data_IF_036733054261
#
_entry.id   IF_036733054261
#
_cell.length_a   1.000
_cell.length_b   1.000
_cell.length_c   1.000
_cell.angle_alpha   90.00
_cell.angle_beta   90.00
_cell.angle_gamma   90.00
#
_symmetry.space_group_name_H-M   'P 1'
#
loop_
_entity.id
_entity.type
_entity.pdbx_description
1 polymer ?
#
# COMPACT_ATOMS: atom_id res chain seq x y z
N UNK A 1 -34.01 -16.29 -23.62
CA UNK A 1 -32.87 -15.09 -23.38
C UNK A 1 -33.33 -14.84 -21.97
N UNK A 2 -32.57 -15.55 -20.78
CA UNK A 2 -31.67 -15.44 -19.55
C UNK A 2 -31.31 -14.36 -19.32
N UNK A 3 -31.71 -13.47 -18.57
CA UNK A 3 -30.87 -12.11 -18.11
C UNK A 3 -29.24 -12.69 -17.71
N UNK A 4 -28.20 -11.75 -18.05
CA UNK A 4 -27.23 -11.67 -17.84
C UNK A 4 -26.83 -11.11 -16.17
N UNK A 5 -26.12 -12.07 -15.42
CA UNK A 5 -25.62 -11.63 -14.23
C UNK A 5 -26.11 -11.22 -12.95
N UNK A 6 -26.59 -12.09 -11.55
CA UNK A 6 -25.95 -12.31 -10.52
C UNK A 6 -24.76 -11.52 -10.66
N UNK A 7 -24.47 -10.45 -9.71
CA UNK A 7 -23.46 -9.94 -9.03
C UNK A 7 -23.10 -10.71 -8.26
N UNK A 8 -21.97 -10.96 -8.13
CA UNK A 8 -21.00 -11.74 -7.32
C UNK A 8 -20.82 -10.52 -6.33
N UNK A 9 -21.44 -10.30 -5.41
CA UNK A 9 -20.89 -9.65 -4.04
C UNK A 9 -19.75 -10.59 -3.48
N UNK A 10 -18.91 -10.52 -3.70
CA UNK A 10 -17.39 -10.78 -2.97
C UNK A 10 -17.56 -11.06 -2.13
N UNK A 11 -17.56 -12.18 -0.94
CA UNK A 11 -17.30 -11.83 0.18
C UNK A 11 -16.30 -10.92 0.67
N UNK A 12 -16.62 -9.65 1.27
CA UNK A 12 -15.07 -8.95 1.88
C UNK A 12 -15.43 -9.53 3.13
N UNK A 13 -13.79 -9.71 3.40
CA UNK A 13 -13.55 -10.01 4.98
C UNK A 13 -13.46 -8.16 5.34
N UNK A 14 -14.14 -8.55 6.93
CA UNK A 14 -14.36 -6.94 7.07
C UNK A 14 -13.05 -6.04 7.48
N UNK A 15 -12.39 -5.55 6.75
CA UNK A 15 -11.17 -4.86 6.95
C UNK A 15 -10.96 -4.58 8.46
N UNK A 16 -9.82 -4.64 8.45
CA UNK A 16 -9.69 -3.37 10.07
C UNK A 16 -9.19 -2.17 9.95
N UNK A 17 -9.68 -1.16 10.88
CA UNK A 17 -9.72 -0.16 10.89
C UNK A 17 -8.17 0.59 11.74
N UNK A 18 -7.33 1.31 11.63
CA UNK A 18 -6.27 1.78 12.06
C UNK A 18 -6.78 3.30 12.20
N UNK A 19 -6.80 3.99 13.18
CA UNK A 19 -6.54 6.17 13.77
C UNK A 19 -4.88 6.12 13.48
N UNK A 20 -4.71 6.87 12.69
CA UNK A 20 -3.38 7.86 12.53
C UNK A 20 -4.08 9.00 12.88
N UNK A 21 -3.95 8.84 14.02
CA UNK A 21 -4.24 10.29 14.86
C UNK A 21 -3.04 11.74 14.19
N UNK A 22 -2.06 11.12 13.90
CA UNK A 22 -1.22 12.14 13.71
C UNK A 22 0.47 11.38 12.50
N UNK A 23 1.08 12.57 12.23
CA UNK A 23 2.52 12.30 11.93
C UNK A 23 3.16 10.94 12.50
N UNK A 24 3.38 10.99 14.03
CA UNK A 24 4.13 9.80 14.55
C UNK A 24 3.41 8.62 14.60
N UNK A 25 1.70 8.54 14.53
CA UNK A 25 1.02 7.17 14.07
C UNK A 25 1.06 6.65 12.80
N UNK A 26 1.78 7.24 11.71
CA UNK A 26 2.12 7.06 10.41
C UNK A 26 3.16 6.48 10.17
N UNK A 27 4.68 6.82 11.35
CA UNK A 27 5.61 6.75 11.19
C UNK A 27 5.73 5.17 11.88
N UNK A 28 5.10 5.42 13.25
CA UNK A 28 4.81 3.71 13.86
C UNK A 28 4.10 2.51 13.00
N UNK A 29 2.98 3.13 12.34
CA UNK A 29 2.63 2.16 10.86
C UNK A 29 3.77 2.21 9.98
N UNK A 30 4.39 3.03 9.61
CA UNK A 30 5.81 2.27 8.62
C UNK A 30 6.24 1.67 9.23
N UNK A 31 6.90 1.34 10.39
CA UNK A 31 7.73 0.84 11.23
C UNK A 31 7.30 -0.72 11.56
N UNK A 32 6.03 -0.64 11.89
CA UNK A 32 5.29 -2.10 11.97
C UNK A 32 5.15 -2.57 10.74
N UNK A 33 4.71 -1.86 9.29
CA UNK A 33 5.00 -2.33 8.42
C UNK A 33 6.08 -3.18 7.78
N UNK A 34 7.37 -2.63 8.26
CA UNK A 34 8.58 -3.16 8.09
C UNK A 34 8.78 -4.43 8.35
N UNK A 35 8.11 -5.09 9.44
CA UNK A 35 8.36 -6.60 9.52
C UNK A 35 7.19 -7.22 9.48
N UNK A 36 6.03 -6.85 8.92
CA UNK A 36 4.78 -7.35 8.63
C UNK A 36 4.78 -7.64 6.89
N UNK A 37 5.33 -6.82 6.63
CA UNK A 37 5.45 -6.88 4.70
C UNK A 37 6.46 -7.40 4.40
N UNK A 38 6.26 -8.71 3.94
CA UNK A 38 7.18 -9.79 3.75
C UNK A 38 7.79 -9.18 2.04
N UNK A 39 8.95 -9.86 1.39
CA UNK A 39 9.14 -9.86 -0.06
C UNK A 39 7.77 -10.83 -0.56
N UNK A 40 7.80 -10.10 -1.77
CA UNK A 40 6.77 -10.53 -2.60
C UNK A 40 4.98 -10.06 -2.68
N UNK A 41 4.86 -9.56 -1.11
CA UNK A 41 3.93 -8.31 -1.32
C UNK A 41 3.44 -7.49 -2.46
N UNK A 42 2.32 -7.17 -3.16
CA UNK A 42 1.36 -6.02 -3.33
C UNK A 42 1.00 -5.25 -2.89
N UNK A 43 0.92 -4.26 -1.96
CA UNK A 43 0.48 -3.37 -1.35
C UNK A 43 -0.18 -1.90 -2.44
N UNK A 44 -1.79 -2.14 -2.49
CA UNK A 44 -2.58 -0.94 -3.04
C UNK A 44 -2.76 0.28 -2.06
N UNK A 45 -2.10 1.53 -2.63
CA UNK A 45 -2.26 2.54 -1.18
C UNK A 45 -3.75 3.73 -2.22
N UNK A 46 -4.61 4.00 -1.56
CA UNK A 46 -5.62 4.26 -2.30
C UNK A 46 -6.09 5.18 -1.11
N UNK A 47 -7.32 6.46 -1.53
CA UNK A 47 -7.15 7.79 -0.99
C UNK A 47 -6.86 8.95 -1.84
N UNK A 48 -7.22 10.59 -1.24
CA UNK A 48 -7.41 11.49 -2.07
C UNK A 48 -6.45 11.12 -2.43
N UNK A 49 -5.66 12.86 -2.97
CA UNK A 49 -4.73 13.69 -2.90
C UNK A 49 -4.28 14.56 -1.64
N UNK A 50 -2.82 13.89 -1.37
CA UNK A 50 -2.88 14.52 0.48
C UNK A 50 -3.35 13.24 1.45
N UNK A 51 -4.10 12.08 1.28
CA UNK A 51 -4.41 11.95 2.19
C UNK A 51 -3.20 10.64 3.03
N UNK A 52 -1.89 10.89 2.32
CA UNK A 52 -0.94 10.32 3.56
C UNK A 52 -0.38 9.11 3.02
N UNK A 53 -0.35 8.65 1.93
CA UNK A 53 -0.02 7.66 1.07
C UNK A 53 1.56 7.89 0.58
N UNK A 54 2.38 8.89 0.15
CA UNK A 54 3.58 8.89 -0.07
C UNK A 54 4.20 9.45 1.70
N UNK A 55 3.66 9.53 2.22
CA UNK A 55 4.01 9.70 3.95
C UNK A 55 4.14 8.12 4.31
N UNK A 56 3.33 7.43 4.12
CA UNK A 56 3.42 6.53 4.60
C UNK A 56 4.57 5.04 3.88
N UNK A 57 4.98 5.56 2.90
CA UNK A 57 6.30 4.96 1.91
C UNK A 57 7.19 5.67 2.55
N UNK A 58 7.53 6.77 2.47
CA UNK A 58 8.49 7.46 3.35
C UNK A 58 8.60 6.55 4.65
N UNK A 59 7.90 6.80 5.61
CA UNK A 59 7.89 6.10 6.98
C UNK A 59 8.44 4.73 7.12
N UNK A 60 8.14 3.77 5.97
CA UNK A 60 8.38 2.69 6.06
C UNK A 60 10.04 2.32 5.59
N UNK A 61 10.27 3.39 4.07
CA UNK A 61 11.69 3.31 3.85
C UNK A 61 12.60 3.83 4.61
N UNK A 62 12.27 4.51 5.85
CA UNK A 62 13.32 5.30 6.86
C UNK A 62 13.32 4.05 8.05
N UNK A 63 12.32 3.84 8.48
CA UNK A 63 12.40 2.39 9.31
C UNK A 63 13.03 1.08 8.16
N UNK A 64 13.07 1.50 7.01
CA UNK A 64 13.95 0.00 6.42
C UNK A 64 15.16 1.11 6.20
N UNK A 65 16.04 1.85 7.21
CA UNK A 65 17.75 2.24 6.99
C UNK A 65 17.83 3.36 5.81
N UNK A 66 16.70 3.63 4.64
CA UNK A 66 16.98 4.76 3.58
C UNK A 66 16.62 6.32 4.07
N UNK A 67 17.92 6.90 3.75
CA UNK A 67 18.01 7.86 4.03
C UNK A 67 18.07 9.08 2.84
N UNK A 68 18.17 8.56 1.59
CA UNK A 68 17.80 9.24 0.67
C UNK A 68 16.60 10.37 0.83
N UNK A 69 15.95 11.20 -0.57
CA UNK A 69 15.22 11.94 -0.41
C UNK A 69 14.07 10.73 -1.01
N UNK A 70 12.46 11.14 -0.21
CA UNK A 70 11.06 9.99 -1.03
C UNK A 70 10.44 10.69 -0.74
N UNK A 71 9.88 11.08 -2.37
CA UNK A 71 8.96 11.85 -2.89
C UNK A 71 7.92 10.65 -3.44
N UNK A 72 7.15 11.15 -4.23
CA UNK A 72 5.93 10.43 -4.50
C UNK A 72 6.81 10.79 -6.37
N UNK A 73 6.87 9.37 -7.20
CA UNK A 73 7.17 9.09 -8.38
C UNK A 73 6.52 9.47 -9.56
N UNK A 74 5.60 10.33 -8.97
CA UNK A 74 4.38 10.56 -10.33
C UNK A 74 4.61 11.03 -11.79
N UNK A 75 5.98 11.50 -12.09
CA UNK A 75 6.88 11.82 -13.34
C UNK A 75 7.63 10.54 -13.63
N UNK A 76 7.92 9.94 -12.74
CA UNK A 76 8.78 8.57 -13.08
C UNK A 76 8.21 7.54 -13.07
N UNK A 77 6.54 7.30 -12.47
CA UNK A 77 6.41 5.83 -12.40
C UNK A 77 6.56 5.25 -11.67
N UNK A 78 7.88 5.34 -11.48
CA UNK A 78 8.42 4.25 -10.47
C UNK A 78 9.58 4.65 -9.84
N UNK A 79 10.26 4.53 -8.40
CA UNK A 79 11.16 4.86 -7.87
C UNK A 79 11.61 2.86 -7.14
N UNK A 80 13.07 2.90 -7.58
CA UNK A 80 13.37 1.47 -6.85
C UNK A 80 14.57 1.87 -5.77
N UNK A 81 13.72 1.29 -4.24
CA UNK A 81 15.19 1.25 -3.46
C UNK A 81 15.70 -0.39 -3.00
N UNK A 82 16.50 0.20 -3.24
CA UNK A 82 17.64 -1.43 -2.73
C UNK A 82 18.05 -1.57 -1.45
N UNK A 83 16.86 -1.98 -0.70
CA UNK A 83 16.50 -2.19 0.68
C UNK A 83 17.75 -3.76 1.76
N UNK A 84 19.55 -3.49 1.69
CA UNK A 84 19.96 -4.25 1.97
C UNK A 84 19.46 -6.15 0.71
N UNK A 85 19.00 -6.91 1.28
CA UNK A 85 18.05 -7.99 0.66
C UNK A 85 16.84 -7.61 -0.12
N UNK A 86 15.95 -6.53 0.13
CA UNK A 86 14.93 -6.63 -0.36
C UNK A 86 14.92 -5.24 -1.67
N UNK A 87 14.31 -5.38 -2.39
CA UNK A 87 13.87 -4.81 -3.40
C UNK A 87 12.24 -3.74 -3.15
N UNK A 88 12.18 -2.77 -3.08
CA UNK A 88 10.98 -1.98 -2.89
C UNK A 88 11.02 -1.47 -4.07
N UNK A 89 9.60 -1.76 -4.60
CA UNK A 89 8.99 -0.43 -5.78
C UNK A 89 7.78 0.22 -5.22
N UNK A 90 8.22 1.41 -5.43
CA UNK A 90 7.10 2.63 -5.25
C UNK A 90 6.50 3.12 -6.27
N UNK A 91 5.16 3.05 -6.75
CA UNK A 91 4.44 3.51 -7.80
C UNK A 91 3.87 4.31 -7.40
N UNK A 92 3.36 5.28 -8.87
CA UNK A 92 2.55 6.21 -8.45
C UNK A 92 2.00 6.55 -9.89
N UNK A 93 0.99 6.39 -9.93
CA UNK A 93 -0.14 6.35 -11.59
C UNK A 93 -1.38 7.80 -11.54
N UNK A 94 -0.71 8.40 -10.27
CA UNK A 94 -2.06 9.51 -10.25
C UNK A 94 -2.21 10.10 -12.15
N UNK A 95 -1.29 10.08 -12.86
CA UNK A 95 -0.95 10.87 -14.00
C UNK A 95 -1.05 10.07 -14.95
N UNK A 96 -1.40 8.71 -14.80
CA UNK A 96 -2.53 7.95 -15.99
C UNK A 96 -3.21 8.51 -16.82
N UNK A 97 -3.78 8.60 -17.72
CA UNK A 97 -4.88 9.00 -17.77
C UNK A 97 -5.16 7.87 -19.04
N UNK A 98 -4.31 6.77 -19.49
CA UNK A 98 -5.26 5.24 -19.54
C UNK A 98 -4.20 4.43 -19.13
N UNK A 99 -4.62 3.27 -19.02
CA UNK A 99 -4.32 2.19 -17.89
C UNK A 99 -3.22 1.50 -18.95
N UNK A 100 -3.55 1.66 -20.79
CA UNK A 100 -2.07 1.17 -20.88
C UNK A 100 -0.62 1.63 -21.31
N UNK A 101 -0.84 2.97 -20.55
CA UNK A 101 0.87 3.22 -20.25
C UNK A 101 1.34 2.48 -19.69
N UNK A 102 0.82 1.90 -18.56
CA UNK A 102 1.60 0.94 -18.09
C UNK A 102 2.04 -0.29 -18.84
N UNK A 103 1.64 -0.86 -19.96
CA UNK A 103 2.58 -1.65 -20.70
C UNK A 103 3.62 -0.93 -21.74
N UNK A 104 3.09 0.09 -22.03
CA UNK A 104 3.88 0.85 -23.10
C UNK A 104 5.45 2.01 -21.62
N UNK A 105 5.25 1.73 -20.47
CA UNK A 105 6.28 2.03 -19.67
C UNK A 105 7.44 0.45 -18.99
N UNK A 106 6.43 -0.32 -19.74
CA UNK A 106 7.51 -1.45 -19.23
C UNK A 106 6.91 -2.09 -17.84
N UNK A 107 6.19 -1.91 -17.31
CA UNK A 107 6.09 -1.30 -15.50
C UNK A 107 6.02 -2.78 -14.93
N UNK A 108 5.54 -4.01 -16.19
CA UNK A 108 5.49 -5.64 -15.71
C UNK A 108 6.73 -5.98 -15.39
N UNK A 109 7.91 -5.66 -15.88
CA UNK A 109 9.00 -5.89 -15.30
C UNK A 109 9.69 -6.09 -14.08
N UNK A 110 9.08 -5.01 -13.22
CA UNK A 110 9.35 -4.51 -11.85
C UNK A 110 8.10 -5.45 -10.94
N UNK A 111 7.49 -6.11 -11.08
CA UNK A 111 6.76 -6.72 -9.87
C UNK A 111 7.15 -8.46 -10.18
N UNK A 112 8.26 -8.72 -9.51
CA UNK A 112 9.19 -9.85 -9.59
C UNK A 112 9.00 -10.20 -8.19
N UNK A 113 9.21 -11.40 -8.16
CA UNK A 113 8.99 -12.59 -7.36
C UNK A 113 9.98 -12.34 -5.93
N UNK A 114 9.74 -11.77 -4.89
CA UNK A 114 10.01 -11.33 -3.81
C UNK A 114 10.78 -9.89 -3.62
N UNK A 115 9.76 -8.95 -4.45
CA UNK A 115 9.83 -7.35 -4.29
C UNK A 115 8.85 -6.91 -3.49
N UNK A 116 8.96 -6.39 -2.30
CA UNK A 116 7.84 -5.79 -2.16
C UNK A 116 7.53 -4.34 -3.11
N UNK A 117 6.11 -4.51 -3.50
CA UNK A 117 5.69 -3.60 -4.31
C UNK A 117 4.47 -2.53 -3.64
N UNK A 118 4.76 -0.91 -3.76
CA UNK A 118 3.76 -0.18 -3.13
C UNK A 118 2.84 0.41 -4.46
N UNK A 119 1.76 0.85 -4.75
CA UNK A 119 1.29 0.93 -5.62
C UNK A 119 0.28 2.44 -5.08
N UNK A 120 0.74 3.65 -5.62
CA UNK A 120 -0.52 4.44 -5.55
C UNK A 120 -1.52 4.78 -6.95
N UNK A 121 -2.40 5.07 -6.11
CA UNK A 121 -3.28 5.17 -7.27
C UNK A 121 -3.43 3.65 -8.67
N UNK A 122 -3.69 2.60 -7.78
CA UNK A 122 -4.01 1.57 -8.38
C UNK A 122 -4.96 1.67 -9.90
N UNK A 123 -6.15 2.12 -9.41
CA UNK A 123 -7.26 1.86 -10.61
C UNK A 123 -6.87 2.88 -11.59
N UNK A 124 -5.76 3.60 -11.53
CA UNK A 124 -5.28 4.11 -13.02
C UNK A 124 -4.95 3.61 -14.15
N UNK A 125 -4.16 2.12 -13.61
CA UNK A 125 -3.73 0.98 -14.13
C UNK A 125 -4.43 -0.36 -13.94
N UNK A 126 -5.80 -0.15 -13.83
CA UNK A 126 -6.86 -1.19 -13.35
C UNK A 126 -7.07 -2.82 -15.02
N UNK A 127 -6.20 -3.53 -14.76
CA UNK A 127 -6.52 -4.61 -15.25
C UNK A 127 -5.15 -5.01 -15.86
N UNK A 128 -4.12 -4.65 -15.71
CA UNK A 128 -2.53 -4.68 -15.78
C UNK A 128 -1.41 -4.87 -14.63
N UNK A 129 -2.20 -3.64 -13.73
CA UNK A 129 -1.21 -4.10 -12.28
C UNK A 129 -1.91 -5.66 -11.60
N UNK A 130 -0.87 -6.05 -11.62
CA UNK A 130 -0.98 -7.65 -10.26
C UNK A 130 -2.34 -7.15 -9.17
N UNK A 131 -3.26 -8.38 -8.92
CA UNK A 131 -3.65 -7.70 -7.86
C UNK A 131 -3.30 -8.08 -6.27
N UNK A 132 -3.97 -6.63 -5.74
CA UNK A 132 -3.09 -6.55 -4.32
C UNK A 132 -3.26 -8.16 -3.67
N UNK A 133 -2.37 -7.79 -2.54
CA UNK A 133 -1.90 -8.46 -1.21
C UNK A 133 -2.99 -8.17 -0.18
N UNK A 134 -2.84 -6.69 -0.17
CA UNK A 134 -3.19 -5.74 1.05
C UNK A 134 -3.36 -4.32 0.14
N UNK A 135 -4.73 -3.78 0.78
CA UNK A 135 -5.11 -2.15 0.15
C UNK A 135 -5.32 -2.10 1.54
N UNK A 136 -4.56 -0.54 1.44
CA UNK A 136 -4.41 0.16 2.59
C UNK A 136 -5.28 1.72 2.16
N UNK A 137 -6.04 1.66 2.39
CA UNK A 137 -7.16 2.84 1.83
C UNK A 137 -7.62 3.90 3.34
N UNK A 138 -6.77 4.60 2.87
CA UNK A 138 -6.47 6.43 3.97
C UNK A 138 -8.08 7.22 3.55
N UNK A 139 -8.81 7.77 4.46
CA UNK A 139 -9.50 8.57 4.52
C UNK A 139 -9.79 10.01 5.40
N UNK A 140 -9.62 10.95 5.11
CA UNK A 140 -9.63 11.86 5.94
C UNK A 140 -11.30 12.09 7.11
N UNK A 141 -10.22 12.86 7.77
CA UNK A 141 -11.27 12.96 9.30
C UNK A 141 -11.10 14.49 9.54
N UNK A 142 -12.19 15.30 10.22
CA UNK A 142 -12.29 16.66 10.53
C UNK A 142 -11.08 16.90 11.34
N UNK A 143 -10.46 16.02 11.96
CA UNK A 143 -9.59 16.26 12.82
C UNK A 143 -7.67 16.09 12.82
N UNK A 144 -7.85 16.53 11.64
CA UNK A 144 -6.66 16.40 10.70
C UNK A 144 -5.81 15.18 11.14
N UNK A 145 -6.58 13.81 11.65
CA UNK A 145 -6.04 12.85 11.40
C UNK A 145 -6.79 12.21 10.03
N UNK A 146 -6.11 10.47 10.09
CA UNK A 146 -6.69 9.65 8.80
C UNK A 146 -6.94 8.44 9.54
N UNK A 147 -7.84 7.86 9.26
CA UNK A 147 -8.64 6.70 9.07
C UNK A 147 -8.22 5.66 8.24
N UNK A 148 -7.12 4.61 8.38
CA UNK A 148 -7.08 3.67 7.87
C UNK A 148 -7.78 2.37 7.57
N UNK A 149 -8.49 2.01 6.33
CA UNK A 149 -8.66 0.75 5.66
C UNK A 149 -7.52 -0.65 5.81
N UNK A 150 -7.83 -1.52 6.41
CA UNK A 150 -6.94 -2.24 5.89
C UNK A 150 -7.33 -3.83 5.30
N UNK A 151 -7.25 -3.83 4.03
CA UNK A 151 -8.56 -5.04 3.62
C UNK A 151 -7.27 -5.94 2.80
N UNK A 152 -7.37 -6.80 3.32
CA UNK A 152 -6.48 -8.36 2.89
C UNK A 152 -7.45 -9.05 1.67
N UNK A 153 -6.23 -9.03 0.53
CA UNK A 153 -6.69 -10.05 -0.54
C UNK A 153 -6.38 -11.26 -0.58
N UNK A 154 -5.17 -11.38 -0.17
CA UNK A 154 -4.98 -13.15 -0.06
C UNK A 154 -4.45 -13.29 1.13
N UNK A 155 -3.70 -14.62 1.05
CA UNK A 155 -2.89 -15.53 2.50
C UNK A 155 -1.93 -14.66 3.12
N UNK A 156 -1.30 -14.11 2.31
CA UNK A 156 0.25 -13.34 2.52
C UNK A 156 -0.39 -11.91 3.25
N UNK A 157 -1.46 -11.17 2.33
CA UNK A 157 -2.06 -10.00 3.13
C UNK A 157 -2.66 -10.04 4.64
N UNK A 158 -3.57 -11.26 4.42
CA UNK A 158 -4.17 -11.75 5.82
C UNK A 158 -2.53 -11.79 7.04
N UNK A 159 -1.73 -12.41 6.55
CA UNK A 159 -0.58 -12.53 7.66
C UNK A 159 -0.22 -10.75 7.97
N UNK A 160 0.46 -10.52 6.69
CA UNK A 160 0.70 -8.88 7.12
C UNK A 160 -0.45 -8.55 8.41
N UNK A 161 -1.99 -8.23 8.28
CA UNK A 161 -2.49 -7.63 8.70
C UNK A 161 -2.68 -8.23 10.16
N UNK A 162 -2.23 -9.43 10.28
CA UNK A 162 -2.70 -10.04 11.71
C UNK A 162 -1.06 -9.43 12.55
N UNK A 163 -0.31 -9.82 12.00
CA UNK A 163 1.45 -9.54 11.91
C UNK A 163 1.33 -8.16 12.52
N UNK A 164 0.68 -7.05 12.07
CA UNK A 164 0.78 -5.74 12.20
C UNK A 164 0.11 -5.35 13.25
N UNK A 165 -1.28 -5.73 13.32
CA UNK A 165 -2.17 -5.46 14.71
C UNK A 165 -1.45 -6.00 15.73
N UNK A 166 -1.07 -7.07 15.88
CA UNK A 166 -0.29 -7.75 16.99
C UNK A 166 0.86 -6.76 17.16
N UNK A 167 1.47 -6.19 16.89
CA UNK A 167 2.83 -5.05 16.58
C UNK A 167 2.34 -3.63 17.32
N UNK A 168 1.03 -3.41 16.57
CA UNK A 168 0.54 -1.79 16.89
C UNK A 168 -0.04 -1.75 18.43
N UNK A 169 -0.69 -3.42 19.02
CA UNK A 169 -1.45 -3.26 20.43
C UNK A 169 -0.01 -3.35 20.86
N UNK A 170 1.29 -4.11 21.08
CA UNK A 170 2.03 -4.53 22.23
C UNK A 170 3.21 -3.28 22.10
N UNK A 171 3.19 -2.20 21.42
CA UNK A 171 3.94 -1.14 20.95
C UNK A 171 2.44 0.15 22.28
N UNK A 172 1.63 -0.19 22.70
CA UNK A 172 0.89 0.40 23.16
C UNK A 172 0.73 0.33 24.71
N UNK A 173 1.89 -0.87 25.28
CA UNK A 173 1.92 -0.93 26.38
C UNK A 173 2.67 0.03 27.51
N UNK A 174 2.39 -0.58 28.63
CA UNK A 174 1.97 0.52 29.77
C UNK A 174 3.49 1.81 29.90
N UNK A 175 2.79 3.26 29.90
CA UNK A 175 3.46 3.98 30.24
C UNK A 175 3.91 3.83 31.89
#
# INVERSE_FOLDING_TARGET
MPDHSESAAQSLNPGQSLLLANEAATQALGTALTQAAGPGLVIYLEGDLGAGKTTLVRALLRALGHTGPVKSPTYALVEVYKLSSLYLYHFDFYRFESPEEFVDAGLDDYFRQGALCLVEWPDKAAGFVPPPDLVLAFRFRDDDGRDLLLQPHSPGGEQCVNALMSRLSSAAGPC
#
